data_IF_824216621484
#
_entry.id   IF_824216621484
#
_cell.length_a   1.000
_cell.length_b   1.000
_cell.length_c   1.000
_cell.angle_alpha   90.00
_cell.angle_beta   90.00
_cell.angle_gamma   90.00
#
_symmetry.space_group_name_H-M   'P 1'
#
loop_
_entity.id
_entity.type
_entity.pdbx_description
1 polymer ?
#
# COMPACT_ATOMS: atom_id res chain seq x y z
N UNK A 1 66.82 -53.10 5.78
CA UNK A 1 65.94 -52.40 6.36
C UNK A 1 65.24 -51.17 6.13
N UNK A 2 63.68 -50.96 5.20
CA UNK A 2 63.62 -49.82 4.22
C UNK A 2 62.91 -48.91 5.72
N UNK A 3 63.26 -47.42 5.79
CA UNK A 3 62.95 -46.34 6.30
C UNK A 3 61.47 -46.06 5.60
N UNK A 4 60.63 -45.75 7.32
CA UNK A 4 59.15 -45.30 6.37
C UNK A 4 59.31 -43.60 6.41
N UNK A 5 58.80 -43.09 5.50
CA UNK A 5 58.48 -41.87 5.05
C UNK A 5 57.18 -41.09 5.85
N UNK A 6 57.34 -40.10 6.36
CA UNK A 6 56.20 -39.18 7.18
C UNK A 6 55.56 -38.88 6.27
N UNK A 7 54.20 -38.82 6.94
CA UNK A 7 52.60 -38.75 6.10
C UNK A 7 52.36 -37.74 6.73
N UNK A 8 52.60 -36.22 6.40
CA UNK A 8 52.19 -35.04 7.06
C UNK A 8 50.54 -35.17 6.40
N UNK A 9 49.72 -35.05 7.25
CA UNK A 9 48.02 -34.65 6.99
C UNK A 9 47.41 -33.72 6.80
N UNK A 10 47.74 -32.64 5.90
CA UNK A 10 46.99 -30.69 5.62
C UNK A 10 45.62 -31.10 5.47
N UNK A 11 44.84 -30.59 6.96
CA UNK A 11 43.49 -31.07 7.04
C UNK A 11 43.63 -29.20 6.18
N UNK A 12 42.71 -28.75 5.40
CA UNK A 12 42.26 -27.93 4.70
C UNK A 12 40.95 -27.98 5.06
N UNK A 13 40.96 -26.57 5.63
CA UNK A 13 39.54 -26.15 6.51
C UNK A 13 38.66 -25.34 5.33
N UNK A 14 38.27 -25.69 4.25
CA UNK A 14 37.36 -24.83 3.49
C UNK A 14 36.18 -24.00 4.21
N UNK A 15 36.35 -22.74 5.04
CA UNK A 15 35.55 -22.34 5.42
C UNK A 15 34.49 -21.50 3.85
N UNK A 16 33.48 -21.86 3.82
CA UNK A 16 31.87 -21.47 2.87
C UNK A 16 31.78 -20.05 3.34
N UNK A 17 32.42 -18.77 2.75
CA UNK A 17 31.60 -17.91 2.94
C UNK A 17 30.63 -17.91 2.32
N UNK A 18 29.26 -18.28 2.58
CA UNK A 18 27.56 -18.36 2.21
C UNK A 18 27.85 -16.67 2.16
N UNK A 19 27.89 -15.87 1.13
CA UNK A 19 27.55 -14.46 0.53
C UNK A 19 26.08 -14.77 1.02
N UNK A 20 25.37 -13.79 1.54
CA UNK A 20 23.85 -13.24 1.68
C UNK A 20 23.57 -12.65 0.11
N UNK A 21 23.57 -13.14 -0.63
CA UNK A 21 22.52 -12.33 -1.55
C UNK A 21 21.94 -11.84 -1.47
N UNK A 22 21.37 -10.28 -0.92
CA UNK A 22 20.52 -9.59 -0.71
C UNK A 22 19.93 -8.99 -1.69
N UNK A 23 18.61 -9.98 -1.97
CA UNK A 23 17.26 -9.79 -3.07
C UNK A 23 16.39 -8.97 -2.59
N UNK A 24 16.31 -7.53 -3.64
CA UNK A 24 15.01 -6.74 -3.47
C UNK A 24 14.27 -7.66 -3.45
N UNK A 25 12.81 -8.23 -2.62
CA UNK A 25 11.63 -8.23 -2.88
C UNK A 25 10.50 -7.27 -3.50
N UNK A 26 9.99 -7.45 -4.32
CA UNK A 26 8.68 -6.70 -4.66
C UNK A 26 7.57 -7.36 -4.08
N UNK A 27 6.84 -6.63 -2.97
CA UNK A 27 5.11 -7.03 -2.79
C UNK A 27 4.46 -6.10 -3.27
N UNK A 28 3.00 -6.48 -3.76
CA UNK A 28 2.29 -5.81 -4.42
C UNK A 28 0.84 -5.77 -3.35
N UNK A 29 0.54 -5.03 -3.28
CA UNK A 29 -0.83 -4.42 -2.20
C UNK A 29 -1.69 -4.26 -3.10
N UNK A 30 -2.94 -4.82 -2.80
CA UNK A 30 -4.58 -4.49 -3.27
C UNK A 30 -4.76 -3.68 -2.05
N UNK A 31 -5.95 -2.50 -1.92
CA UNK A 31 -6.08 -2.24 -1.01
C UNK A 31 -7.42 -3.43 -0.37
N UNK A 32 -7.52 -3.87 0.49
CA UNK A 32 -8.23 -4.67 2.07
C UNK A 32 -9.33 -4.01 2.28
N UNK A 33 -9.34 -2.73 2.49
CA UNK A 33 -10.83 -1.91 2.78
C UNK A 33 -10.55 -0.15 1.53
N UNK A 34 -11.85 -0.22 0.99
CA UNK A 34 -11.59 1.56 0.95
C UNK A 34 -12.91 2.04 1.09
N UNK A 35 -13.14 3.32 1.35
CA UNK A 35 -14.26 4.19 1.56
C UNK A 35 -14.25 5.48 1.28
N UNK A 36 -15.13 6.55 0.67
CA UNK A 36 -15.15 7.82 0.79
C UNK A 36 -15.94 8.51 2.40
N UNK A 37 -15.50 8.92 3.05
CA UNK A 37 -16.09 9.68 4.01
C UNK A 37 -16.26 11.11 3.76
N UNK A 38 -17.98 11.61 3.97
CA UNK A 38 -18.79 12.63 3.88
C UNK A 38 -18.77 13.43 4.65
N UNK A 39 -18.01 14.92 4.48
CA UNK A 39 -18.12 15.71 6.00
C UNK A 39 -19.63 16.13 5.80
N UNK A 40 -20.67 16.20 5.86
CA UNK A 40 -21.97 16.22 5.71
C UNK A 40 -22.58 15.35 6.54
N UNK A 41 -21.97 13.82 7.06
CA UNK A 41 -22.64 14.02 8.02
C UNK A 41 -21.30 12.50 8.37
N UNK A 42 -21.13 11.88 9.88
CA UNK A 42 -20.07 11.25 10.51
C UNK A 42 -20.73 9.83 9.76
N UNK A 43 -22.07 9.64 9.62
CA UNK A 43 -22.54 8.60 9.38
C UNK A 43 -23.04 8.49 7.18
N UNK A 44 -22.48 8.98 7.01
CA UNK A 44 -22.28 8.71 5.74
C UNK A 44 -21.15 8.50 4.86
N UNK A 45 -20.95 7.38 4.15
CA UNK A 45 -19.87 7.10 3.39
C UNK A 45 -20.18 6.30 2.23
N UNK A 46 -19.59 6.04 1.57
CA UNK A 46 -19.42 4.97 0.14
C UNK A 46 -18.35 3.96 0.29
N UNK A 47 -18.84 2.95 0.67
CA UNK A 47 -17.78 1.73 0.73
C UNK A 47 -18.45 0.34 -0.14
N UNK A 48 -19.37 1.12 -0.71
CA UNK A 48 -19.80 -0.18 -1.94
C UNK A 48 -19.96 0.65 -3.17
N UNK A 49 -18.89 1.89 -3.32
CA UNK A 49 -18.80 2.69 -4.60
C UNK A 49 -18.09 2.25 -5.78
N UNK A 50 -18.68 2.84 -7.00
CA UNK A 50 -17.49 2.29 -8.07
C UNK A 50 -16.08 3.11 -8.05
N UNK A 51 -15.74 3.55 -7.06
CA UNK A 51 -14.46 4.65 -7.05
C UNK A 51 -14.40 4.94 -5.34
N UNK A 52 -13.32 5.52 -4.91
CA UNK A 52 -12.84 6.56 -3.44
C UNK A 52 -12.75 8.04 -4.48
N UNK A 53 -13.58 8.95 -3.55
CA UNK A 53 -13.51 10.51 -3.99
C UNK A 53 -12.95 11.42 -2.43
N UNK A 54 -11.82 11.88 -2.95
CA UNK A 54 -11.39 13.25 -2.57
C UNK A 54 -11.71 14.28 -3.31
N UNK A 55 -11.30 15.44 -1.92
CA UNK A 55 -11.76 16.78 -2.44
C UNK A 55 -12.97 17.45 -1.87
N UNK A 56 -13.52 18.30 -2.75
CA UNK A 56 -14.54 18.91 -2.59
C UNK A 56 -15.65 19.22 -3.33
N UNK A 57 -16.65 19.00 -3.01
CA UNK A 57 -17.97 18.21 -3.79
C UNK A 57 -18.79 19.67 -4.74
N UNK A 58 -19.66 19.25 -5.60
CA UNK A 58 -20.39 20.60 -5.92
C UNK A 58 -21.36 21.32 -4.97
N UNK A 59 -21.64 20.84 -4.05
CA UNK A 59 -22.62 21.38 -2.97
C UNK A 59 -21.47 22.47 -2.01
N UNK A 60 -20.33 22.15 -2.25
CA UNK A 60 -19.15 22.85 -0.95
C UNK A 60 -18.44 21.26 -0.05
N UNK A 61 -19.01 20.71 0.25
CA UNK A 61 -18.54 20.06 1.86
C UNK A 61 -17.58 19.24 0.88
N UNK A 62 -16.39 18.35 1.86
CA UNK A 62 -15.62 17.71 1.68
C UNK A 62 -15.69 16.35 1.53
N UNK A 63 -14.86 15.45 0.86
CA UNK A 63 -15.07 14.41 0.82
C UNK A 63 -13.86 13.45 1.02
N UNK A 64 -13.10 12.62 1.66
CA UNK A 64 -12.15 12.18 2.10
C UNK A 64 -11.86 10.16 1.75
N UNK A 65 -10.92 10.58 0.85
CA UNK A 65 -10.95 9.31 0.50
C UNK A 65 -9.92 8.19 1.23
N UNK A 66 -10.32 7.07 1.82
CA UNK A 66 -9.73 6.19 2.77
C UNK A 66 -9.37 4.69 2.43
N UNK A 67 -8.44 4.44 2.42
CA UNK A 67 -7.61 2.99 2.08
C UNK A 67 -7.11 2.34 3.30
N UNK A 68 -7.30 0.89 3.25
CA UNK A 68 -6.28 0.41 4.05
C UNK A 68 -5.43 -0.96 3.44
N UNK A 69 -4.10 -1.10 3.55
CA UNK A 69 -3.23 -1.91 2.94
C UNK A 69 -3.29 -2.99 3.80
N UNK A 70 -3.06 -4.48 3.82
CA UNK A 70 -2.04 -5.53 4.62
C UNK A 70 -1.17 -5.27 4.63
N UNK A 71 -0.27 -4.84 5.61
CA UNK A 71 1.08 -4.65 5.70
C UNK A 71 1.70 -6.07 6.13
N UNK A 72 1.03 -7.05 7.11
CA UNK A 72 1.74 -7.74 7.60
C UNK A 72 2.42 -8.99 7.09
N UNK A 73 2.12 -8.78 5.84
CA UNK A 73 2.45 -9.38 4.84
C UNK A 73 4.05 -9.38 4.38
N UNK A 74 4.89 -8.44 4.72
CA UNK A 74 5.77 -8.25 4.89
C UNK A 74 7.00 -8.81 6.06
N UNK A 75 7.74 -10.01 5.74
CA UNK A 75 8.42 -10.37 6.38
C UNK A 75 9.08 -9.76 8.05
N UNK A 76 9.02 -9.99 9.33
CA UNK A 76 9.47 -9.12 10.42
C UNK A 76 10.92 -9.20 9.79
N UNK A 77 11.19 -7.71 10.52
CA UNK A 77 12.94 -7.54 9.87
C UNK A 77 13.28 -7.51 8.85
N UNK A 78 12.38 -7.36 7.79
CA UNK A 78 12.42 -6.62 6.31
C UNK A 78 12.82 -4.57 6.61
N UNK A 79 13.73 -4.72 6.05
CA UNK A 79 14.36 -3.16 5.78
C UNK A 79 13.04 -2.83 4.11
N UNK A 80 11.96 -1.74 4.93
CA UNK A 80 11.75 -1.30 3.31
C UNK A 80 12.47 -0.07 2.72
N UNK A 81 12.89 -0.19 1.11
CA UNK A 81 13.50 0.63 0.77
C UNK A 81 12.80 1.58 -0.32
N UNK A 82 11.78 1.05 -0.66
CA UNK A 82 11.06 2.16 -1.21
C UNK A 82 9.61 1.24 -1.07
N UNK A 83 8.64 2.55 -1.77
CA UNK A 83 6.89 2.19 -1.35
C UNK A 83 6.65 3.41 -2.75
N UNK A 84 5.54 2.77 -3.34
CA UNK A 84 4.81 3.59 -4.40
C UNK A 84 3.36 3.23 -4.10
N UNK A 85 2.43 4.27 -4.41
CA UNK A 85 1.01 4.18 -4.34
C UNK A 85 0.96 4.49 -6.28
N UNK A 86 0.21 3.69 -6.36
CA UNK A 86 -0.43 3.86 -7.91
C UNK A 86 -2.24 4.30 -7.74
N UNK A 87 -2.39 5.34 -7.96
CA UNK A 87 -3.82 5.64 -8.47
C UNK A 87 -4.28 5.88 -9.60
N UNK A 88 -5.62 5.47 -10.45
CA UNK A 88 -5.78 5.78 -11.64
C UNK A 88 -7.72 6.90 -11.31
N UNK A 89 -7.29 7.97 -11.81
CA UNK A 89 -8.00 9.35 -11.82
C UNK A 89 -8.90 8.63 -12.81
N UNK A 90 -10.11 9.00 -12.29
CA UNK A 90 -11.51 7.92 -13.23
C UNK A 90 -12.17 9.67 -13.53
N UNK A 91 -12.18 10.66 -12.46
CA UNK A 91 -13.16 11.26 -12.53
C UNK A 91 -12.73 12.45 -12.22
N UNK A 92 -12.56 14.09 -12.88
CA UNK A 92 -12.62 15.24 -12.10
C UNK A 92 -14.24 16.63 -12.11
N UNK A 93 -13.98 17.49 -11.08
CA UNK A 93 -15.11 18.58 -11.68
C UNK A 93 -15.31 18.72 -13.14
N UNK A 94 -16.15 19.06 -13.37
CA UNK A 94 -16.23 19.30 -14.71
C UNK A 94 -16.00 18.51 -16.01
N UNK A 95 -15.40 17.09 -15.37
CA UNK A 95 -14.82 16.55 -16.32
C UNK A 95 -13.96 16.85 -17.20
N UNK A 96 -13.12 17.42 -16.63
CA UNK A 96 -11.09 18.63 -17.21
C UNK A 96 -10.45 17.26 -16.94
N UNK A 97 -9.78 17.32 -18.18
CA UNK A 97 -8.66 15.91 -17.65
C UNK A 97 -7.52 17.15 -17.11
N UNK A 98 -7.94 17.60 -16.24
CA UNK A 98 -6.88 18.27 -15.58
C UNK A 98 -6.39 17.71 -14.22
N UNK A 99 -4.74 17.18 -14.18
CA UNK A 99 -4.45 16.25 -13.19
C UNK A 99 -4.57 17.12 -11.53
N UNK A 100 -4.63 16.36 -10.92
CA UNK A 100 -4.95 17.07 -9.27
C UNK A 100 -3.96 16.57 -8.92
N UNK A 101 -3.70 17.35 -7.66
CA UNK A 101 -2.58 17.31 -6.60
C UNK A 101 -3.59 16.79 -5.76
N UNK A 102 -3.41 15.44 -5.38
CA UNK A 102 -4.12 14.86 -4.14
C UNK A 102 -2.92 14.63 -3.02
N UNK A 103 -3.28 14.98 -1.67
CA UNK A 103 -2.23 14.57 -0.60
C UNK A 103 -2.48 13.33 0.19
N UNK A 104 -1.35 12.41 0.49
CA UNK A 104 -1.80 11.54 1.60
C UNK A 104 -1.63 11.84 3.00
N UNK A 105 -2.28 10.83 3.63
CA UNK A 105 -2.29 11.22 5.12
C UNK A 105 -2.25 9.67 5.80
N UNK A 106 -1.62 9.60 6.89
CA UNK A 106 -1.69 8.83 8.05
C UNK A 106 -2.80 8.85 8.61
N UNK A 107 -3.86 7.69 9.15
CA UNK A 107 -5.13 8.09 9.45
C UNK A 107 -4.42 7.65 10.99
N UNK A 108 -4.87 8.18 12.16
CA UNK A 108 -4.92 7.99 13.48
C UNK A 108 -5.89 7.02 13.98
N UNK A 109 -6.99 6.97 13.58
CA UNK A 109 -7.94 6.16 13.98
C UNK A 109 -8.75 5.35 12.96
N UNK A 110 -9.23 4.12 13.16
CA UNK A 110 -10.03 3.39 12.48
C UNK A 110 -11.26 3.98 12.19
N UNK A 111 -11.73 3.09 11.03
CA UNK A 111 -13.04 3.83 10.38
C UNK A 111 -13.39 2.00 9.94
N UNK A 112 -14.79 2.32 9.69
CA UNK A 112 -15.65 1.35 8.80
C UNK A 112 -15.74 2.22 7.42
N UNK A 113 -15.81 0.13 6.74
CA UNK A 113 -16.01 0.46 5.11
C UNK A 113 -17.30 0.78 5.22
N UNK A 114 -18.40 -0.23 5.36
CA UNK A 114 -19.60 -0.09 5.87
C UNK A 114 -20.00 -0.61 4.29
N UNK A 115 -21.75 -1.38 4.14
CA UNK A 115 -22.10 -1.52 2.74
C UNK A 115 -22.41 0.00 2.32
N UNK A 116 -22.71 1.30 2.66
CA UNK A 116 -23.26 2.24 1.84
C UNK A 116 -22.49 2.67 0.74
N UNK A 117 -23.41 3.03 -0.38
CA UNK A 117 -23.52 2.98 -1.83
C UNK A 117 -23.91 4.73 -1.71
N UNK A 118 -23.10 5.46 -2.62
CA UNK A 118 -23.52 6.86 -3.04
C UNK A 118 -24.32 6.56 -4.33
N UNK A 119 -25.49 7.10 -4.00
CA UNK A 119 -26.13 7.32 -5.17
C UNK A 119 -25.04 8.21 -6.26
N UNK A 120 -25.66 8.27 -7.81
CA UNK A 120 -24.87 9.00 -9.24
C UNK A 120 -23.40 9.00 -9.05
N UNK A 121 -22.69 7.46 -8.68
CA UNK A 121 -21.10 7.79 -8.75
C UNK A 121 -20.65 8.52 -7.26
N UNK A 122 -20.56 8.49 -6.43
CA UNK A 122 -20.69 9.16 -5.42
C UNK A 122 -19.96 10.52 -4.90
N UNK A 123 -19.97 11.32 -5.99
CA UNK A 123 -19.68 12.99 -7.16
C UNK A 123 -20.47 13.86 -6.61
N UNK A 124 -21.81 13.13 -6.84
CA UNK A 124 -22.94 13.70 -6.90
C UNK A 124 -23.37 14.53 -5.33
N UNK A 125 -23.16 16.25 -5.48
CA UNK A 125 -23.90 16.91 -5.10
C UNK A 125 -25.61 16.81 -5.01
N UNK A 126 -26.54 16.53 -4.07
CA UNK A 126 -27.82 17.05 -3.92
C UNK A 126 -28.12 18.56 -4.56
#
# INVERSE_FOLDING_TARGET
MPSLGKTSVVIAVLAWISGAVLRAELVQLNPIKDNTLYEKSDSLSNGAGIGVFAGRTGDGHIVRGVMAFDVRIIPPGSTIQAVSLTLRQTNSDNNTPLARTVSLYRLAKNWGEGTSQANLGGGGGG
#
